data_IF_063916995809
#
_entry.id   IF_063916995809
#
_cell.length_a   1.000
_cell.length_b   1.000
_cell.length_c   1.000
_cell.angle_alpha   90.00
_cell.angle_beta   90.00
_cell.angle_gamma   90.00
#
_symmetry.space_group_name_H-M   'P 1'
#
loop_
_entity.id
_entity.type
_entity.pdbx_description
1 polymer ?
#
# COMPACT_ATOMS: atom_id res chain seq x y z
N UNK A 1 -5.88 25.69 -5.50
CA UNK A 1 -6.22 26.67 -6.67
C UNK A 1 -7.33 27.03 -6.60
N UNK A 2 -8.21 26.03 -6.99
CA UNK A 2 -9.74 25.78 -7.93
C UNK A 2 -10.38 26.31 -7.06
N UNK A 3 -10.09 26.23 -5.45
CA UNK A 3 -10.88 26.90 -4.35
C UNK A 3 -10.46 28.61 -4.21
N UNK A 4 -9.67 29.05 -5.03
CA UNK A 4 -9.38 30.77 -5.06
C UNK A 4 -10.02 30.88 -6.32
N UNK A 5 -10.40 30.98 -7.62
CA UNK A 5 -11.13 31.01 -8.55
C UNK A 5 -12.50 31.60 -7.97
N UNK A 6 -12.68 32.55 -8.54
CA UNK A 6 -14.22 33.33 -8.39
C UNK A 6 -15.14 33.54 -7.40
N UNK A 7 -14.44 32.89 -5.67
CA UNK A 7 -15.29 31.98 -5.13
C UNK A 7 -16.56 31.11 -5.36
N UNK A 8 -16.18 30.42 -6.29
CA UNK A 8 -17.03 28.96 -6.83
C UNK A 8 -17.33 28.59 -5.44
N UNK A 9 -18.36 27.71 -4.68
CA UNK A 9 -18.36 26.41 -4.31
C UNK A 9 -18.14 25.48 -4.64
N UNK A 10 -17.76 24.16 -4.28
CA UNK A 10 -17.14 23.22 -4.12
C UNK A 10 -18.03 22.62 -5.31
N UNK A 11 -19.62 22.36 -5.13
CA UNK A 11 -20.39 21.94 -5.90
C UNK A 11 -19.91 23.03 -7.62
N UNK A 12 -20.44 23.70 -7.75
CA UNK A 12 -19.48 24.44 -8.54
C UNK A 12 -18.63 23.79 -9.15
N UNK A 13 -17.79 23.60 -8.53
CA UNK A 13 -16.17 23.81 -9.17
C UNK A 13 -16.40 22.01 -9.63
N UNK A 14 -16.79 21.18 -8.70
CA UNK A 14 -16.97 20.08 -9.26
C UNK A 14 -17.97 19.83 -10.52
N UNK A 15 -18.95 20.57 -10.70
CA UNK A 15 -19.61 20.81 -11.98
C UNK A 15 -19.19 21.06 -13.17
N UNK A 16 -17.96 22.40 -12.89
CA UNK A 16 -17.60 23.03 -13.82
C UNK A 16 -16.01 22.12 -14.20
N UNK A 17 -15.56 21.32 -13.51
CA UNK A 17 -14.87 20.31 -13.51
C UNK A 17 -15.62 18.96 -14.38
N UNK A 18 -16.35 18.94 -14.26
CA UNK A 18 -17.21 17.16 -14.28
C UNK A 18 -16.95 16.75 -13.50
N UNK A 19 -16.81 16.85 -12.49
CA UNK A 19 -16.62 16.06 -11.31
C UNK A 19 -17.06 16.52 -10.17
N UNK A 20 -17.50 15.36 -9.01
CA UNK A 20 -18.61 15.55 -8.28
C UNK A 20 -17.71 16.26 -6.86
N UNK A 21 -18.53 17.36 -6.26
CA UNK A 21 -18.13 18.13 -5.48
C UNK A 21 -17.49 17.20 -3.96
N UNK A 22 -17.44 16.03 -4.05
CA UNK A 22 -16.85 14.97 -3.09
C UNK A 22 -15.14 15.13 -3.48
N UNK A 23 -14.93 14.50 -4.83
CA UNK A 23 -14.09 14.15 -5.78
C UNK A 23 -13.24 15.82 -5.85
N UNK A 24 -13.80 16.84 -6.04
CA UNK A 24 -12.90 18.17 -5.71
C UNK A 24 -12.41 18.38 -4.36
N UNK A 25 -13.11 18.02 -3.69
CA UNK A 25 -12.60 18.32 -1.90
C UNK A 25 -11.58 17.43 -1.68
N UNK A 26 -11.40 16.09 -2.15
CA UNK A 26 -10.19 15.31 -1.79
C UNK A 26 -9.33 16.19 -2.68
N UNK A 27 -9.50 15.95 -4.03
CA UNK A 27 -7.93 17.24 -4.14
C UNK A 27 -7.72 18.23 -3.58
N UNK A 28 -8.48 19.10 -3.24
CA UNK A 28 -7.83 20.22 -2.07
C UNK A 28 -7.04 19.71 -1.06
N UNK A 29 -7.81 18.51 -0.67
CA UNK A 29 -6.87 17.68 1.02
C UNK A 29 -5.57 17.09 0.36
N UNK A 30 -5.71 16.63 -0.75
CA UNK A 30 -4.40 16.22 -1.49
C UNK A 30 -3.10 17.64 -1.33
N UNK A 31 -3.87 17.95 -1.84
CA UNK A 31 -2.80 19.47 -2.13
C UNK A 31 -1.71 20.04 -1.40
N UNK A 32 -2.94 20.04 0.00
CA UNK A 32 -2.25 20.02 1.40
C UNK A 32 -0.75 19.22 1.89
N UNK A 33 -0.27 18.24 0.84
CA UNK A 33 0.41 17.21 0.81
C UNK A 33 2.17 18.14 0.89
N UNK A 34 2.88 18.01 1.08
CA UNK A 34 4.42 18.55 0.92
C UNK A 34 4.52 18.04 -0.54
N UNK A 35 5.26 18.75 -1.25
CA UNK A 35 5.75 18.59 -2.88
C UNK A 35 6.09 17.13 -2.97
N UNK A 36 6.81 16.56 -2.59
CA UNK A 36 7.64 15.28 -2.71
C UNK A 36 6.50 14.29 -2.53
N UNK A 37 5.76 14.07 -1.43
CA UNK A 37 4.82 13.19 -1.43
C UNK A 37 3.56 13.40 -2.69
N UNK A 38 3.18 14.87 -3.23
CA UNK A 38 2.76 14.99 -4.27
C UNK A 38 3.14 14.50 -5.74
N UNK A 39 4.28 14.67 -5.72
CA UNK A 39 5.24 13.55 -7.24
C UNK A 39 5.11 11.95 -6.89
N UNK A 40 4.76 11.78 -5.71
CA UNK A 40 4.55 10.08 -5.77
C UNK A 40 2.98 9.83 -6.10
N UNK A 41 2.40 10.54 -5.55
CA UNK A 41 0.87 10.78 -6.01
C UNK A 41 0.41 10.21 -7.61
N UNK A 42 1.04 11.66 -7.86
CA UNK A 42 1.29 12.04 -8.96
C UNK A 42 1.80 10.72 -10.43
N UNK A 43 2.71 10.30 -9.53
CA UNK A 43 3.59 9.35 -10.23
C UNK A 43 2.35 7.46 -10.30
N UNK A 44 1.28 7.76 -9.53
CA UNK A 44 0.90 6.66 -9.32
C UNK A 44 1.57 5.49 -8.00
N UNK A 45 2.37 5.96 -7.20
CA UNK A 45 2.99 5.55 -6.10
C UNK A 45 2.43 5.25 -5.08
N UNK A 46 1.17 6.38 -4.58
CA UNK A 46 0.58 6.97 -3.96
C UNK A 46 -0.97 6.62 -4.14
N UNK A 47 -1.96 5.65 -3.71
CA UNK A 47 -3.03 6.10 -4.14
C UNK A 47 -3.75 6.95 -3.86
N UNK A 48 -5.00 7.18 -4.49
CA UNK A 48 -5.81 8.74 -3.99
C UNK A 48 -6.47 8.51 -2.53
N UNK A 49 -6.90 7.27 -1.91
CA UNK A 49 -7.48 7.28 -0.54
C UNK A 49 -6.40 7.59 0.34
N UNK A 50 -5.64 6.86 -0.11
CA UNK A 50 -4.32 7.17 0.86
C UNK A 50 -3.69 8.29 1.49
N UNK A 51 -3.64 9.04 -0.11
CA UNK A 51 -2.76 10.23 -0.34
C UNK A 51 -4.29 11.61 0.24
N UNK A 52 -5.52 11.53 1.03
CA UNK A 52 -6.29 11.90 1.68
C UNK A 52 -5.91 11.71 3.36
N UNK A 53 -5.70 10.36 3.36
CA UNK A 53 -5.23 10.22 4.84
C UNK A 53 -4.22 10.78 5.22
N UNK A 54 -3.02 11.00 4.53
CA UNK A 54 -1.69 11.36 4.50
C UNK A 54 -1.94 13.12 4.45
N UNK A 55 -2.80 13.89 3.96
CA UNK A 55 -3.11 15.59 4.35
C UNK A 55 -3.54 15.73 5.49
N UNK A 56 -3.94 14.86 6.09
CA UNK A 56 -3.87 14.82 7.80
C UNK A 56 -3.16 15.09 8.50
N UNK A 57 -2.20 14.47 8.35
CA UNK A 57 -0.49 14.44 9.14
C UNK A 57 -0.51 15.43 9.55
N UNK A 58 0.36 15.74 10.52
CA UNK A 58 1.09 17.26 10.91
C UNK A 58 2.29 16.90 9.86
N UNK A 59 3.13 18.16 9.72
CA UNK A 59 4.07 18.32 8.53
C UNK A 59 5.51 17.55 9.05
N UNK A 60 6.16 17.47 10.48
CA UNK A 60 6.70 16.28 10.93
C UNK A 60 6.17 14.56 10.26
N UNK A 61 4.93 14.48 10.76
CA UNK A 61 4.82 12.97 10.42
C UNK A 61 4.90 12.72 8.77
N UNK A 62 4.13 13.81 8.01
CA UNK A 62 4.33 13.63 6.59
C UNK A 62 5.94 13.99 6.08
N UNK A 63 6.92 14.20 6.76
CA UNK A 63 8.09 14.02 6.55
C UNK A 63 8.86 13.00 6.61
N UNK A 64 8.32 12.12 8.14
CA UNK A 64 8.19 10.90 8.38
C UNK A 64 8.48 9.62 7.63
N UNK A 65 6.87 9.72 6.97
CA UNK A 65 6.10 8.93 6.02
C UNK A 65 7.04 9.05 4.85
N UNK A 66 7.51 10.06 4.35
CA UNK A 66 8.13 10.29 2.86
C UNK A 66 9.50 9.55 2.97
N UNK A 67 10.44 9.89 3.98
CA UNK A 67 11.74 9.13 4.30
C UNK A 67 11.30 7.35 4.73
N UNK A 68 10.33 7.32 5.47
CA UNK A 68 10.29 5.91 5.27
C UNK A 68 9.76 4.97 3.77
N UNK A 69 9.14 5.73 3.09
CA UNK A 69 8.77 5.37 1.77
C UNK A 69 10.32 5.23 0.82
N UNK A 70 11.31 6.48 0.93
CA UNK A 70 12.11 6.16 0.16
C UNK A 70 12.97 5.25 0.53
N UNK A 71 13.56 5.12 2.35
CA UNK A 71 14.07 4.11 2.23
C UNK A 71 13.62 2.81 2.44
N UNK A 72 12.32 2.64 2.38
CA UNK A 72 12.28 1.07 2.03
C UNK A 72 11.37 0.81 0.85
N UNK A 73 10.92 1.49 -0.08
CA UNK A 73 9.99 1.48 -1.52
C UNK A 73 8.66 0.94 -1.01
N UNK A 74 8.28 1.18 0.49
CA UNK A 74 6.70 0.87 0.52
C UNK A 74 5.69 1.29 -0.22
N UNK A 75 4.96 0.11 -0.35
CA UNK A 75 3.42 1.07 -1.33
C UNK A 75 2.38 0.77 -0.09
N UNK A 76 1.94 2.03 0.61
CA UNK A 76 0.96 2.02 1.40
C UNK A 76 -0.20 1.64 1.42
N UNK A 77 -0.95 0.85 2.07
CA UNK A 77 -2.13 0.00 1.52
C UNK A 77 -3.12 1.34 2.74
N UNK A 78 -4.61 1.24 2.34
CA UNK A 78 -5.61 1.60 3.13
C UNK A 78 -5.55 1.96 4.85
N UNK A 79 -5.04 0.58 4.88
CA UNK A 79 -5.03 0.23 6.40
C UNK A 79 -4.10 0.79 6.80
N UNK A 80 -2.87 0.83 6.49
CA UNK A 80 -1.87 1.63 7.06
C UNK A 80 -1.91 2.89 6.87
N UNK A 81 -2.80 3.76 6.37
CA UNK A 81 -2.76 5.23 5.79
C UNK A 81 -3.67 5.50 6.83
N UNK A 82 -4.83 4.57 7.35
CA UNK A 82 -5.55 4.70 8.38
C UNK A 82 -5.39 5.00 9.49
N UNK A 83 -4.09 4.01 9.49
CA UNK A 83 -3.43 3.97 11.13
C UNK A 83 -2.33 5.11 11.38
N UNK A 84 -2.11 5.51 10.49
CA UNK A 84 -0.72 7.04 10.71
C UNK A 84 -1.77 7.77 10.90
N UNK A 85 -3.06 8.43 10.30
CA UNK A 85 -3.57 9.02 10.54
C UNK A 85 -4.62 9.34 12.00
N UNK A 86 -5.03 8.19 12.10
CA UNK A 86 -5.31 7.84 13.82
C UNK A 86 -4.54 8.41 14.57
N UNK A 87 -3.02 7.40 14.58
CA UNK A 87 -1.81 7.65 15.73
C UNK A 87 -1.19 9.28 15.82
N UNK A 88 -1.35 9.97 14.72
CA UNK A 88 -0.75 11.29 14.66
C UNK A 88 -2.04 11.89 14.85
N UNK A 89 -3.10 11.72 14.91
CA UNK A 89 -4.58 12.68 15.70
C UNK A 89 -4.32 12.58 17.30
N UNK A 90 -3.72 11.03 17.87
CA UNK A 90 -3.66 11.16 19.03
C UNK A 90 -2.23 11.42 19.57
N UNK A 91 -1.60 12.37 18.86
CA UNK A 91 -0.52 12.75 19.35
C UNK A 91 0.42 11.47 19.57
N UNK A 92 0.19 10.55 19.77
CA UNK A 92 1.11 9.17 19.87
C UNK A 92 2.41 8.94 18.20
N UNK A 93 2.20 9.36 17.43
CA UNK A 93 2.94 8.97 16.40
C UNK A 93 4.42 9.17 16.46
N UNK A 94 5.64 8.70 15.94
CA UNK A 94 6.63 9.18 15.76
C UNK A 94 7.11 8.15 14.75
N UNK A 95 8.88 8.51 14.19
CA UNK A 95 9.29 8.01 12.99
C UNK A 95 9.73 6.61 13.46
N UNK A 96 10.11 6.31 14.46
CA UNK A 96 10.22 4.52 14.04
C UNK A 96 9.10 3.98 14.06
N UNK A 97 7.70 4.74 14.46
CA UNK A 97 6.23 4.31 14.41
C UNK A 97 5.98 3.82 13.31
N UNK A 98 6.31 4.97 12.47
CA UNK A 98 5.93 5.15 11.18
C UNK A 98 6.80 4.18 10.33
N UNK A 99 8.13 4.02 10.39
CA UNK A 99 9.04 2.98 9.85
C UNK A 99 8.58 1.70 10.33
N UNK A 100 8.26 1.14 11.30
CA UNK A 100 7.54 0.09 11.73
C UNK A 100 6.51 0.05 11.05
N UNK A 101 5.66 0.66 10.77
CA UNK A 101 3.96 0.01 10.26
C UNK A 101 4.48 0.08 8.84
N UNK A 102 5.08 0.53 8.28
CA UNK A 102 5.12 0.80 6.87
C UNK A 102 6.43 -0.90 6.73
N UNK A 103 7.16 -0.54 7.68
CA UNK A 103 8.08 -2.50 7.48
C UNK A 103 7.31 -3.15 7.58
N UNK A 104 6.23 -2.96 7.95
CA UNK A 104 5.31 -4.70 8.86
C UNK A 104 4.83 -5.06 7.31
N UNK A 105 5.71 -5.91 7.01
CA UNK A 105 5.14 -6.52 5.26
C UNK A 105 4.03 -7.29 5.42
N UNK A 106 3.22 -7.46 4.07
CA UNK A 106 2.55 -8.29 3.96
C UNK A 106 3.33 -9.66 3.93
N UNK A 107 2.92 -11.11 4.32
CA UNK A 107 3.85 -11.91 3.67
C UNK A 107 3.90 -12.01 2.78
N UNK A 108 5.63 -12.31 2.16
CA UNK A 108 5.98 -12.28 0.92
C UNK A 108 4.91 -13.67 -0.01
N UNK A 109 4.07 -13.07 -0.82
CA UNK A 109 3.70 -14.13 -1.70
C UNK A 109 4.90 -14.69 -2.23
N UNK A 110 4.79 -15.73 -2.00
CA UNK A 110 5.91 -16.93 -2.50
C UNK A 110 5.58 -17.76 -3.18
N UNK A 111 5.64 -17.50 -4.89
CA UNK A 111 5.17 -18.38 -5.85
C UNK A 111 6.10 -19.33 -6.29
N UNK A 112 6.56 -20.80 -5.99
CA UNK A 112 6.95 -21.83 -6.95
C UNK A 112 6.43 -22.22 -8.05
N UNK A 113 6.76 -22.17 -9.10
CA UNK A 113 6.33 -22.69 -10.01
C UNK A 113 7.02 -23.95 -10.52
N UNK A 114 6.57 -25.26 -10.90
CA UNK A 114 7.04 -26.20 -11.26
C UNK A 114 6.54 -26.77 -12.80
N UNK A 115 7.31 -27.02 -13.42
CA UNK A 115 7.24 -27.33 -15.08
C UNK A 115 6.40 -29.04 -14.67
N UNK A 116 5.54 -29.13 -15.33
CA UNK A 116 4.47 -30.34 -15.69
C UNK A 116 5.59 -31.31 -16.25
N UNK A 117 6.61 -31.02 -16.88
CA UNK A 117 7.48 -32.07 -17.66
C UNK A 117 8.68 -32.75 -15.97
N UNK A 118 8.44 -31.78 -15.64
CA UNK A 118 9.68 -32.12 -14.65
C UNK A 118 8.86 -33.10 -13.84
N UNK A 119 7.71 -32.62 -13.25
CA UNK A 119 6.67 -33.42 -12.30
C UNK A 119 6.48 -34.40 -12.43
N UNK A 120 6.32 -34.75 -13.95
CA UNK A 120 6.35 -35.84 -14.05
C UNK A 120 6.98 -36.74 -14.26
N UNK A 121 8.37 -36.89 -14.58
CA UNK A 121 9.58 -37.92 -14.93
C UNK A 121 9.85 -38.18 -13.27
N UNK A 122 9.01 -37.49 -12.32
CA UNK A 122 9.02 -37.94 -11.00
C UNK A 122 7.57 -39.48 -10.18
N UNK A 123 6.12 -38.78 -10.73
CA UNK A 123 5.02 -39.53 -10.52
C UNK A 123 4.67 -39.98 -11.80
N UNK A 124 3.87 -41.37 -11.29
CA UNK A 124 3.42 -42.02 -12.91
C UNK A 124 2.02 -41.10 -13.01
N UNK A 125 1.32 -41.07 -14.19
CA UNK A 125 0.13 -40.60 -14.44
C UNK A 125 -1.01 -40.97 -13.62
N UNK A 126 -0.48 -42.42 -12.73
CA UNK A 126 -2.28 -42.75 -11.95
C UNK A 126 -2.01 -42.05 -10.47
N UNK A 127 -0.81 -40.89 -10.54
CA UNK A 127 -1.01 -39.56 -9.22
C UNK A 127 -2.16 -38.96 -9.28
N UNK A 128 -2.68 -38.50 -8.36
CA UNK A 128 -3.53 -36.70 -8.58
C UNK A 128 -3.01 -36.00 -8.33
N UNK A 129 -2.86 -34.25 -8.46
CA UNK A 129 -2.34 -33.18 -7.98
C UNK A 129 -2.05 -33.07 -6.69
N UNK A 130 -3.24 -33.71 -5.60
CA UNK A 130 -3.24 -33.80 -4.32
C UNK A 130 -2.25 -35.18 -4.10
N UNK A 131 -2.75 -35.75 -4.65
CA UNK A 131 -1.33 -36.86 -4.04
C UNK A 131 0.40 -36.40 -4.13
N UNK A 132 0.56 -35.50 -5.39
CA UNK A 132 2.19 -34.99 -5.61
C UNK A 132 2.14 -33.95 -4.48
N UNK A 133 1.25 -32.72 -4.53
CA UNK A 133 1.20 -31.99 -2.83
C UNK A 133 1.38 -32.90 -1.76
N UNK A 134 0.96 -33.73 -1.60
CA UNK A 134 0.96 -34.82 -0.10
C UNK A 134 2.16 -35.20 0.11
N UNK A 135 2.93 -35.64 -0.89
CA UNK A 135 4.09 -36.01 -1.40
C UNK A 135 5.33 -35.07 -0.79
N UNK A 136 5.40 -34.39 -1.83
CA UNK A 136 5.89 -33.03 -1.66
C UNK A 136 6.37 -32.17 -0.56
N UNK A 137 4.82 -32.01 0.27
CA UNK A 137 4.76 -31.15 1.78
C UNK A 137 5.09 -32.57 2.56
N UNK A 138 5.21 -33.64 2.69
CA UNK A 138 5.83 -34.40 3.52
C UNK A 138 7.47 -34.55 3.39
N UNK A 139 8.00 -34.59 1.97
CA UNK A 139 9.18 -34.83 1.62
C UNK A 139 10.12 -33.30 2.58
N UNK A 140 9.72 -31.90 2.52
CA UNK A 140 9.19 -30.74 2.70
C UNK A 140 9.78 -30.64 4.22
N UNK A 141 8.68 -31.45 4.75
CA UNK A 141 8.52 -31.62 6.45
C UNK A 141 10.06 -32.27 7.11
N UNK A 142 10.48 -32.67 6.16
CA UNK A 142 11.40 -34.41 6.52
C UNK A 142 12.74 -33.32 6.40
N UNK A 143 12.90 -32.37 5.39
CA UNK A 143 13.72 -31.85 5.50
C UNK A 143 13.98 -30.63 6.44
N UNK A 144 12.88 -29.75 6.29
CA UNK A 144 12.84 -28.90 7.67
C UNK A 144 13.26 -29.50 8.91
N UNK A 145 12.60 -30.40 9.19
CA UNK A 145 13.18 -31.42 10.80
C UNK A 145 14.62 -31.85 11.05
N UNK A 146 15.63 -31.89 9.68
CA UNK A 146 16.88 -32.19 9.69
C UNK A 146 17.45 -30.93 9.94
N UNK A 147 16.73 -29.79 9.45
CA UNK A 147 17.83 -28.41 9.50
C UNK A 147 17.89 -28.11 11.18
#
# INVERSE_FOLDING_TARGET
ELSRTGGLTLEELGEAAGESAKTVQRYIWISRLSEPLLDMVDAGKIGIMQSVDLSFLSEDAQQWVLVAIQDTNAVISKQQSAMLKESDKKGELTFPMVRMLLEKEKPVERKVVIKTERINSYFPDTYSTDDIEKIIFQLLDNWKNTQ
#
